data_IF_318827402085
#
_entry.id   IF_318827402085
#
_cell.length_a   1.000
_cell.length_b   1.000
_cell.length_c   1.000
_cell.angle_alpha   90.00
_cell.angle_beta   90.00
_cell.angle_gamma   90.00
#
_symmetry.space_group_name_H-M   'P 1'
#
loop_
_entity.id
_entity.type
_entity.pdbx_description
1 polymer ?
#
# COMPACT_ATOMS: atom_id res chain seq x y z
N UNK A 1 -12.14 -57.87 -16.18
CA UNK A 1 -12.58 -56.14 -15.97
C UNK A 1 -12.65 -55.69 -14.30
N UNK A 2 -11.32 -55.44 -13.94
CA UNK A 2 -11.60 -54.63 -12.69
C UNK A 2 -11.93 -53.01 -12.35
N UNK A 3 -13.09 -52.80 -11.31
CA UNK A 3 -13.57 -51.94 -10.64
C UNK A 3 -12.50 -50.87 -10.37
N UNK A 4 -12.78 -49.24 -10.89
CA UNK A 4 -11.48 -48.76 -10.38
C UNK A 4 -11.71 -48.02 -9.27
N UNK A 5 -10.42 -47.96 -8.36
CA UNK A 5 -10.33 -47.70 -7.18
C UNK A 5 -10.80 -46.32 -6.72
N UNK A 6 -10.89 -45.48 -5.38
CA UNK A 6 -11.67 -44.31 -5.71
C UNK A 6 -10.06 -43.13 -5.45
N UNK A 7 -10.19 -42.16 -5.89
CA UNK A 7 -9.20 -40.92 -5.68
C UNK A 7 -9.67 -40.29 -4.33
N UNK A 8 -8.34 -40.95 -3.60
CA UNK A 8 -7.84 -40.37 -2.58
C UNK A 8 -7.29 -38.62 -2.56
N UNK A 9 -8.19 -37.79 -2.28
CA UNK A 9 -7.71 -36.32 -2.55
C UNK A 9 -6.89 -36.10 -0.90
N UNK A 10 -5.88 -35.78 -1.43
CA UNK A 10 -4.91 -35.30 -0.06
C UNK A 10 -3.69 -34.41 -1.01
N UNK A 11 -3.86 -33.38 -1.26
CA UNK A 11 -2.87 -32.06 -1.12
C UNK A 11 -2.63 -31.77 0.08
N UNK A 12 -1.76 -32.38 0.95
CA UNK A 12 -0.85 -31.52 1.85
C UNK A 12 -0.28 -30.34 1.63
N UNK A 13 -0.61 -29.25 2.09
CA UNK A 13 -0.05 -27.99 1.82
C UNK A 13 0.67 -27.55 2.63
N UNK A 14 2.48 -28.16 3.02
CA UNK A 14 3.41 -27.32 3.55
C UNK A 14 4.22 -26.70 2.54
N UNK A 15 4.40 -25.39 2.65
CA UNK A 15 5.58 -24.81 1.71
C UNK A 15 4.95 -24.19 0.82
N UNK A 16 5.65 -22.28 0.84
CA UNK A 16 6.20 -21.64 0.02
C UNK A 16 6.64 -21.22 -0.98
N UNK A 17 6.02 -21.90 -2.16
CA UNK A 17 6.43 -21.81 -3.42
C UNK A 17 5.81 -21.00 -4.23
N UNK A 18 6.83 -20.04 -4.80
CA UNK A 18 6.45 -19.15 -5.54
C UNK A 18 5.47 -19.43 -6.96
N UNK A 19 4.43 -18.88 -7.05
CA UNK A 19 3.47 -19.30 -7.78
C UNK A 19 3.63 -19.36 -9.57
N UNK A 20 3.76 -20.49 -9.96
CA UNK A 20 3.96 -20.51 -11.58
C UNK A 20 2.66 -20.24 -12.43
N UNK A 21 2.76 -18.63 -13.07
CA UNK A 21 2.20 -17.76 -13.86
C UNK A 21 1.54 -18.47 -14.96
N UNK A 22 1.37 -19.69 -15.40
CA UNK A 22 1.15 -20.21 -16.70
C UNK A 22 -0.31 -21.17 -16.24
N UNK A 23 -0.76 -21.18 -15.36
CA UNK A 23 -1.68 -22.20 -14.78
C UNK A 23 -2.26 -21.54 -13.53
N UNK A 24 -3.69 -20.51 -14.27
CA UNK A 24 -4.34 -19.82 -13.71
C UNK A 24 -5.26 -20.53 -12.56
N UNK A 25 -4.84 -21.05 -11.67
CA UNK A 25 -5.47 -21.44 -10.15
C UNK A 25 -6.21 -20.35 -9.48
N UNK A 26 -7.35 -19.49 -10.24
CA UNK A 26 -7.40 -18.78 -9.21
C UNK A 26 -7.69 -19.82 -7.38
N UNK A 27 -7.30 -19.18 -6.50
CA UNK A 27 -7.37 -19.57 -5.02
C UNK A 27 -8.54 -19.22 -4.91
N UNK A 28 -9.61 -20.07 -3.75
CA UNK A 28 -11.05 -19.68 -3.20
C UNK A 28 -10.99 -18.46 -2.35
N UNK A 29 -9.85 -17.81 -2.37
CA UNK A 29 -9.58 -16.82 -1.20
C UNK A 29 -9.20 -15.40 -2.24
N UNK A 30 -10.24 -14.59 -1.89
CA UNK A 30 -10.48 -13.12 -2.88
C UNK A 30 -9.48 -12.07 -2.37
N UNK A 31 -8.43 -12.93 -1.23
CA UNK A 31 -7.87 -11.70 -0.39
C UNK A 31 -6.01 -11.90 -1.80
N UNK A 32 -6.03 -10.67 -1.95
CA UNK A 32 -4.99 -10.39 -3.10
C UNK A 32 -4.02 -9.78 -2.81
N UNK A 33 -2.83 -10.81 -1.92
CA UNK A 33 -1.67 -10.53 -1.39
C UNK A 33 -1.03 -10.19 -2.37
N UNK A 34 -0.71 -10.45 -3.34
CA UNK A 34 -0.04 -9.44 -4.58
C UNK A 34 -0.08 -8.34 -4.50
N UNK A 35 -1.36 -7.50 -4.39
CA UNK A 35 -1.47 -5.67 -3.99
C UNK A 35 -0.91 -5.73 -2.85
N UNK A 36 -0.99 -6.09 -1.82
CA UNK A 36 -0.32 -5.95 -0.76
C UNK A 36 1.30 -6.04 -0.45
N UNK A 37 1.72 -7.22 -0.74
CA UNK A 37 2.94 -7.41 -1.14
C UNK A 37 3.60 -6.17 -1.95
N UNK A 38 3.50 -6.02 -2.86
CA UNK A 38 3.59 -4.91 -3.97
C UNK A 38 3.66 -3.08 -3.31
N UNK A 39 2.45 -3.32 -2.39
CA UNK A 39 2.64 -1.51 -1.86
C UNK A 39 3.87 -1.78 -0.53
N UNK A 40 3.99 -2.58 0.61
CA UNK A 40 4.76 -2.93 1.29
C UNK A 40 5.66 -2.77 0.84
N UNK A 41 6.46 -3.25 -0.41
CA UNK A 41 7.41 -3.18 -0.86
C UNK A 41 7.96 -1.76 -1.71
N UNK A 42 6.90 -0.69 -1.65
CA UNK A 42 6.67 0.77 -2.25
C UNK A 42 7.59 1.43 -0.96
N UNK A 43 6.78 1.32 0.07
CA UNK A 43 6.80 1.88 1.15
C UNK A 43 8.39 1.75 1.68
N UNK A 44 8.58 0.64 1.80
CA UNK A 44 9.80 0.11 2.07
C UNK A 44 11.17 0.69 1.43
N UNK A 45 10.96 0.61 0.08
CA UNK A 45 11.33 1.51 -1.29
C UNK A 45 11.73 3.05 -0.99
N UNK A 46 10.34 4.09 -0.40
CA UNK A 46 10.33 5.35 0.00
C UNK A 46 10.75 5.34 1.20
N UNK A 47 11.05 4.33 2.39
CA UNK A 47 11.40 4.66 3.40
C UNK A 47 13.05 4.61 3.15
N UNK A 48 13.67 3.97 2.37
CA UNK A 48 15.24 4.41 2.27
C UNK A 48 15.90 5.03 1.23
N UNK A 49 15.09 5.42 0.41
CA UNK A 49 15.55 5.96 -0.83
C UNK A 49 14.87 7.64 -1.06
N UNK A 50 13.62 7.83 -0.33
CA UNK A 50 12.97 9.19 -1.50
C UNK A 50 13.16 10.11 -0.25
N UNK A 51 13.09 9.64 1.51
CA UNK A 51 13.32 10.47 2.23
C UNK A 51 14.11 11.11 2.91
N UNK A 52 15.07 12.04 2.70
CA UNK A 52 16.21 12.21 3.76
C UNK A 52 16.56 11.69 5.35
N UNK A 53 15.39 12.47 6.13
CA UNK A 53 15.17 11.70 7.27
C UNK A 53 13.95 11.28 7.18
N UNK A 54 13.23 10.48 7.27
CA UNK A 54 11.78 9.35 7.96
C UNK A 54 11.80 9.88 9.20
N UNK A 55 10.49 11.21 9.15
CA UNK A 55 10.68 11.08 11.20
C UNK A 55 9.34 10.03 10.95
N UNK A 56 9.28 9.13 12.37
CA UNK A 56 8.03 8.38 12.51
C UNK A 56 7.07 9.78 13.35
N UNK A 57 7.76 10.41 13.42
CA UNK A 57 6.40 11.22 13.89
C UNK A 57 5.23 12.01 12.61
N UNK A 58 5.72 11.66 11.83
CA UNK A 58 4.83 12.35 10.01
C UNK A 58 4.42 10.73 9.76
N UNK A 59 4.72 10.09 10.14
CA UNK A 59 4.48 8.75 9.12
C UNK A 59 3.37 8.04 8.53
N UNK A 60 2.54 8.88 9.42
CA UNK A 60 0.83 8.71 8.78
C UNK A 60 0.45 9.71 7.65
N UNK A 61 1.01 10.40 7.81
CA UNK A 61 1.18 11.57 6.23
C UNK A 61 2.16 11.04 5.27
N UNK A 62 3.34 10.25 5.86
CA UNK A 62 4.22 10.07 4.61
C UNK A 62 3.40 8.31 3.69
N UNK A 63 2.41 7.56 5.17
CA UNK A 63 1.95 6.51 4.36
C UNK A 63 0.84 6.67 4.04
N UNK A 64 -0.13 8.41 3.98
CA UNK A 64 -1.46 8.43 3.23
C UNK A 64 -0.75 8.94 2.04
N UNK A 65 0.40 9.65 1.42
CA UNK A 65 0.81 10.31 0.66
C UNK A 65 1.13 9.23 -0.74
N UNK A 66 1.76 8.26 0.09
CA UNK A 66 2.56 6.81 -0.78
C UNK A 66 1.04 5.92 -1.19
N UNK A 67 -0.33 5.74 -0.51
CA UNK A 67 -1.41 5.28 -0.48
C UNK A 67 -2.19 5.86 -1.75
N UNK A 68 -1.83 7.59 -1.59
CA UNK A 68 -2.39 8.43 -2.79
C UNK A 68 -1.54 8.21 -4.15
N UNK A 69 -0.08 7.95 -4.37
CA UNK A 69 0.50 7.78 -5.17
C UNK A 69 -0.04 6.64 -5.76
N UNK A 70 -0.09 5.59 -5.01
CA UNK A 70 -0.01 4.16 -5.25
C UNK A 70 -1.50 4.29 -6.01
N UNK A 71 -2.84 4.60 -5.82
CA UNK A 71 -3.70 4.59 -6.24
C UNK A 71 -3.75 5.29 -7.77
N UNK A 72 -3.26 6.56 -7.52
CA UNK A 72 -3.36 7.54 -8.72
C UNK A 72 -2.74 6.92 -10.03
N UNK A 73 -1.43 6.06 -9.28
CA UNK A 73 -0.09 5.73 -10.44
C UNK A 73 -0.34 5.25 -12.07
N UNK A 74 -1.23 5.45 -12.40
CA UNK A 74 -1.82 5.37 -13.72
C UNK A 74 -2.42 6.24 -14.47
N UNK A 75 -2.54 7.71 -13.31
CA UNK A 75 -3.10 8.90 -14.02
C UNK A 75 -1.85 9.59 -14.64
N UNK A 76 -2.29 10.60 -15.58
CA UNK A 76 -1.56 11.50 -16.20
C UNK A 76 -1.05 12.29 -15.11
N UNK A 77 0.50 13.34 -15.11
CA UNK A 77 0.40 14.02 -13.92
C UNK A 77 -0.35 15.07 -14.00
N UNK A 78 -1.16 15.82 -15.50
CA UNK A 78 -1.65 16.95 -15.86
C UNK A 78 -2.67 16.50 -14.72
N UNK A 79 -3.19 15.40 -14.44
CA UNK A 79 -4.35 15.04 -14.29
C UNK A 79 -4.65 15.04 -12.43
N UNK A 80 -3.22 14.25 -12.03
CA UNK A 80 -3.17 14.64 -10.84
C UNK A 80 -2.39 16.05 -10.20
N UNK A 81 -2.14 16.81 -11.19
CA UNK A 81 -1.99 18.48 -10.27
C UNK A 81 -3.73 18.92 -10.45
N UNK A 82 -4.60 18.64 -11.26
CA UNK A 82 -5.60 19.20 -11.65
C UNK A 82 -6.35 18.63 -10.26
N UNK A 83 -6.10 17.36 -9.88
CA UNK A 83 -6.64 16.73 -8.41
C UNK A 83 -6.00 17.35 -7.37
N UNK A 84 -5.28 17.76 -7.20
CA UNK A 84 -4.54 18.08 -5.71
C UNK A 84 -5.07 20.01 -5.60
N UNK A 85 -4.96 20.38 -6.84
CA UNK A 85 -5.59 22.04 -6.85
C UNK A 85 -6.78 21.75 -6.87
N UNK A 86 -7.81 21.13 -6.69
CA UNK A 86 -9.13 20.99 -6.90
C UNK A 86 -9.43 20.56 -5.09
N UNK A 87 -8.70 19.23 -4.72
CA UNK A 87 -8.70 19.28 -3.33
C UNK A 87 -8.55 20.13 -2.84
N UNK A 88 -7.06 20.76 -2.39
CA UNK A 88 -6.61 21.92 -2.31
C UNK A 88 -7.54 23.42 -1.85
N UNK A 89 -8.55 23.76 -3.22
CA UNK A 89 -9.26 24.39 -3.42
C UNK A 89 -10.47 24.25 -2.39
N UNK A 90 -10.90 22.85 -2.19
CA UNK A 90 -12.36 22.42 -1.74
C UNK A 90 -12.20 22.60 -0.50
N UNK A 91 -11.40 22.08 0.39
CA UNK A 91 -10.75 21.75 1.59
C UNK A 91 -10.70 23.16 2.53
N UNK A 92 -11.00 23.13 3.42
CA UNK A 92 -10.51 24.18 4.57
C UNK A 92 -9.51 24.16 4.71
N UNK A 93 -8.64 25.24 5.68
CA UNK A 93 -7.14 25.56 6.25
C UNK A 93 -7.05 24.10 7.25
N UNK A 94 -6.21 23.24 6.95
CA UNK A 94 -5.72 22.02 7.61
C UNK A 94 -5.06 23.18 8.98
N UNK A 95 -5.55 22.38 10.31
CA UNK A 95 -4.94 22.99 11.78
C UNK A 95 -3.79 22.22 12.04
N UNK A 96 -3.40 21.17 11.59
CA UNK A 96 -2.14 20.25 11.50
C UNK A 96 -0.94 20.91 10.71
N UNK A 97 -1.36 21.34 9.56
CA UNK A 97 -0.21 21.79 8.33
C UNK A 97 0.05 23.58 8.60
N UNK A 98 -1.04 24.33 8.87
CA UNK A 98 -1.25 25.81 9.37
C UNK A 98 -0.14 25.78 10.50
N UNK A 99 0.88 26.99 9.94
CA UNK A 99 1.84 27.40 11.14
C UNK A 99 2.88 26.22 11.34
N UNK A 100 3.32 25.32 10.47
CA UNK A 100 4.42 23.98 10.42
C UNK A 100 5.16 24.95 10.62
N UNK A 101 5.90 25.81 9.99
CA UNK A 101 6.99 26.63 9.64
C UNK A 101 6.84 27.57 11.15
N UNK A 102 5.94 27.61 11.86
CA UNK A 102 5.47 28.37 13.18
C UNK A 102 5.92 27.30 14.44
N UNK A 103 6.61 26.04 13.67
CA UNK A 103 7.11 24.98 14.97
C UNK A 103 5.87 24.61 16.06
N UNK A 104 4.72 25.03 14.70
CA UNK A 104 3.37 23.98 15.57
C UNK A 104 3.32 22.91 14.94
N UNK A 105 3.72 21.96 15.73
CA UNK A 105 3.70 20.10 15.31
C UNK A 105 2.29 19.18 16.12
N UNK A 106 1.68 18.29 15.20
CA UNK A 106 0.79 17.91 15.94
C UNK A 106 1.09 17.27 16.93
N UNK A 107 -0.05 17.41 17.80
CA UNK A 107 0.12 16.41 19.31
C UNK A 107 0.18 14.94 19.04
N UNK A 108 1.03 14.46 18.63
CA UNK A 108 1.17 12.71 19.20
C UNK A 108 1.73 12.33 20.19
N UNK A 109 0.81 11.33 20.86
CA UNK A 109 1.15 10.51 21.54
C UNK A 109 3.08 9.78 21.64
N UNK A 110 3.72 10.45 22.61
CA UNK A 110 5.26 10.32 22.70
C UNK A 110 5.09 8.62 22.42
N UNK A 111 6.42 8.48 20.89
CA UNK A 111 6.16 7.00 21.00
C UNK A 111 7.78 6.77 21.80
N UNK A 112 7.68 6.55 22.89
CA UNK A 112 8.72 6.19 23.51
C UNK A 112 8.94 4.53 23.64
#
# INVERSE_FOLDING_TARGET
>A
MPPPAPKEGVCRASGSSAVNHSRGCQTDDPMNTKHVESFFSRIQRAYIGIHHRFSLRYFDWYVVELVWREDYRRMSNVQLVGLVVADAMRNPTSRSLCGYWQRNKPEYPDLD
#
